data_IF_910320050961
#
_entry.id   IF_910320050961
#
_cell.length_a   1.000
_cell.length_b   1.000
_cell.length_c   1.000
_cell.angle_alpha   90.00
_cell.angle_beta   90.00
_cell.angle_gamma   90.00
#
_symmetry.space_group_name_H-M   'P 1'
#
loop_
_entity.id
_entity.type
_entity.pdbx_description
1 polymer ?
#
# COMPACT_ATOMS: atom_id res chain seq x y z
N UNK A 1 -2.33 5.07 -14.18
CA UNK A 1 -1.90 4.91 -12.72
C UNK A 1 -0.72 5.29 -12.02
N UNK A 2 -0.19 7.07 -11.56
CA UNK A 2 0.44 6.43 -10.83
C UNK A 2 0.52 6.03 -9.41
N UNK A 3 1.47 5.48 -8.85
CA UNK A 3 1.13 4.69 -7.73
C UNK A 3 2.56 5.29 -6.78
N UNK A 4 2.59 5.70 -5.57
CA UNK A 4 3.40 5.52 -4.59
C UNK A 4 3.27 4.85 -3.57
N UNK A 5 4.99 4.38 -3.52
CA UNK A 5 5.12 2.87 -2.57
C UNK A 5 6.07 3.91 -1.15
N UNK A 6 5.26 3.78 0.32
CA UNK A 6 6.59 4.25 1.24
C UNK A 6 6.44 2.65 2.05
N UNK A 7 7.46 2.59 2.31
CA UNK A 7 7.81 1.58 3.42
C UNK A 7 8.26 2.14 4.84
N UNK A 8 7.81 0.94 5.90
CA UNK A 8 7.81 1.24 7.39
C UNK A 8 8.21 0.05 8.34
N UNK A 9 8.29 -0.07 9.81
CA UNK A 9 8.03 -0.77 10.08
C UNK A 9 8.89 -2.34 9.87
N UNK A 10 9.79 -2.00 9.45
CA UNK A 10 11.34 -3.08 9.32
C UNK A 10 11.44 -3.34 10.69
N UNK A 11 11.52 -3.08 11.80
CA UNK A 11 11.76 -3.48 13.02
C UNK A 11 11.40 -4.86 14.02
N UNK A 12 9.85 -5.23 13.34
CA UNK A 12 9.12 -6.05 13.78
C UNK A 12 8.40 -6.91 12.76
N UNK A 13 8.73 -7.27 11.45
CA UNK A 13 8.21 -7.10 10.55
C UNK A 13 7.44 -8.95 10.72
N UNK A 14 5.86 -8.91 10.50
CA UNK A 14 4.61 -9.72 10.31
C UNK A 14 4.32 -10.28 9.60
N UNK A 15 5.06 -9.02 8.08
CA UNK A 15 4.75 -9.52 6.66
C UNK A 15 6.00 -9.69 6.07
N UNK A 16 6.17 -10.20 4.90
CA UNK A 16 7.53 -9.76 4.07
C UNK A 16 7.15 -8.73 3.06
N UNK A 17 7.02 -7.07 3.19
CA UNK A 17 6.74 -5.97 2.85
C UNK A 17 7.28 -6.16 1.14
N UNK A 18 8.42 -6.31 0.76
CA UNK A 18 8.80 -6.47 -0.48
C UNK A 18 8.16 -7.23 -1.43
N UNK A 19 7.46 -8.97 -0.64
CA UNK A 19 6.84 -9.86 -1.61
C UNK A 19 5.51 -8.94 -1.73
N UNK A 20 4.62 -9.09 -0.40
CA UNK A 20 3.40 -7.82 -0.60
C UNK A 20 3.49 -6.75 -2.02
N UNK A 21 4.42 -6.28 -1.82
CA UNK A 21 4.14 -4.66 -3.08
C UNK A 21 4.94 -5.39 -4.33
N UNK A 22 5.75 -6.58 -4.49
CA UNK A 22 5.78 -7.30 -5.67
C UNK A 22 4.14 -7.97 -6.06
N UNK A 23 4.05 -8.60 -5.58
CA UNK A 23 2.36 -9.47 -5.48
C UNK A 23 1.50 -8.31 -5.93
N UNK A 24 1.33 -6.87 -5.18
CA UNK A 24 0.36 -6.01 -5.52
C UNK A 24 0.72 -5.46 -7.12
N UNK A 25 1.79 -5.17 -7.25
CA UNK A 25 2.25 -4.45 -8.50
C UNK A 25 2.03 -5.31 -9.89
N UNK A 26 2.26 -6.56 -9.36
CA UNK A 26 1.86 -7.92 -10.56
C UNK A 26 0.38 -8.00 -10.82
N UNK A 27 -0.45 -7.69 -9.88
CA UNK A 27 -1.82 -7.71 -9.87
C UNK A 27 -2.76 -6.70 -10.84
N UNK A 28 -2.09 -5.31 -10.16
CA UNK A 28 -2.76 -4.49 -10.68
C UNK A 28 -1.84 -4.02 -12.09
N UNK A 29 -0.60 -4.35 -12.42
CA UNK A 29 -0.28 -4.34 -13.52
C UNK A 29 -1.14 -4.72 -15.03
N UNK A 30 -2.15 -5.79 -14.36
CA UNK A 30 -2.86 -6.57 -15.43
C UNK A 30 -4.24 -6.19 -15.51
N UNK A 31 -4.62 -4.83 -14.84
CA UNK A 31 -6.00 -4.25 -14.49
C UNK A 31 -6.14 -2.77 -15.16
N UNK A 32 -4.46 -2.23 -14.81
CA UNK A 32 -4.07 -0.51 -15.48
C UNK A 32 -3.02 -0.58 -15.63
N UNK A 33 -2.71 0.13 -16.27
CA UNK A 33 -1.09 0.64 -16.26
C UNK A 33 -0.85 1.07 -15.25
N UNK A 34 0.49 0.64 -14.86
CA UNK A 34 1.13 1.24 -13.31
C UNK A 34 2.52 1.96 -13.31
N UNK A 35 2.90 2.94 -13.33
CA UNK A 35 3.86 4.15 -12.98
C UNK A 35 4.22 4.32 -11.64
N UNK A 36 5.25 3.90 -11.02
CA UNK A 36 5.80 4.03 -10.14
C UNK A 36 6.41 5.24 -9.97
N UNK A 37 5.66 6.50 -8.99
CA UNK A 37 6.39 7.72 -8.69
C UNK A 37 6.83 8.13 -7.06
N UNK A 38 7.19 8.97 -7.09
CA UNK A 38 7.87 9.75 -5.77
C UNK A 38 7.05 10.49 -5.63
N UNK A 39 6.08 11.73 -6.08
CA UNK A 39 4.99 12.40 -5.91
C UNK A 39 4.35 12.42 -6.72
N UNK A 40 2.99 13.02 -6.59
CA UNK A 40 2.10 13.74 -8.10
C UNK A 40 1.11 12.18 -8.00
N UNK A 41 1.26 11.53 -6.89
CA UNK A 41 0.40 9.73 -7.10
C UNK A 41 -0.88 9.88 -7.04
N UNK A 42 -1.66 9.11 -8.01
CA UNK A 42 -3.13 8.85 -7.27
C UNK A 42 -3.36 8.39 -6.53
N UNK A 43 -2.72 7.33 -6.21
CA UNK A 43 -2.74 6.49 -4.82
C UNK A 43 -1.51 5.94 -3.90
N UNK A 44 -1.32 6.40 -3.10
CA UNK A 44 -0.19 5.90 -2.51
C UNK A 44 -0.50 4.31 -1.27
N UNK A 45 0.66 3.94 -1.32
CA UNK A 45 0.64 2.73 -0.39
C UNK A 45 1.90 2.81 0.37
N UNK A 46 1.14 3.02 1.59
CA UNK A 46 2.18 2.63 3.09
C UNK A 46 2.53 1.42 3.48
N UNK A 47 3.32 1.19 3.78
CA UNK A 47 3.33 -0.81 3.80
C UNK A 47 4.59 -1.00 4.72
N UNK A 48 3.72 -0.38 6.11
CA UNK A 48 4.34 -1.50 7.17
C UNK A 48 4.69 -3.34 7.61
N UNK A 49 5.88 -3.00 8.02
CA UNK A 49 5.71 -4.93 8.48
C UNK A 49 5.09 -5.08 9.55
N UNK A 50 5.18 -4.46 10.68
CA UNK A 50 4.04 -4.41 12.01
C UNK A 50 3.37 -3.29 11.91
N UNK A 51 1.90 -3.91 12.81
CA UNK A 51 0.37 -3.34 13.00
C UNK A 51 0.97 -1.74 13.30
N UNK A 52 1.80 -1.15 14.05
CA UNK A 52 2.08 0.38 14.36
C UNK A 52 1.90 0.91 13.29
N UNK A 53 2.73 0.54 12.14
CA UNK A 53 3.07 1.25 11.32
C UNK A 53 3.53 2.34 11.50
N UNK A 54 4.48 3.37 11.52
CA UNK A 54 5.62 4.34 12.38
C UNK A 54 5.46 5.32 11.84
N UNK A 55 5.15 5.85 10.46
CA UNK A 55 5.33 6.82 9.99
C UNK A 55 4.22 7.76 10.06
N UNK A 56 4.18 8.89 10.79
CA UNK A 56 2.89 9.77 10.40
C UNK A 56 2.80 10.00 9.00
N UNK A 57 1.30 10.29 8.78
CA UNK A 57 0.90 10.46 7.30
C UNK A 57 0.83 11.74 7.15
N UNK A 58 0.68 12.39 8.07
CA UNK A 58 1.14 14.25 7.75
C UNK A 58 2.29 14.60 7.03
N UNK A 59 3.09 13.90 7.04
CA UNK A 59 4.50 13.95 6.44
C UNK A 59 4.51 13.58 4.65
N UNK A 60 3.34 12.84 4.51
CA UNK A 60 3.66 12.22 3.22
C UNK A 60 2.21 12.35 2.23
N UNK A 61 1.35 13.07 3.38
CA UNK A 61 -0.36 12.93 2.71
C UNK A 61 0.11 13.57 1.53
N UNK A 62 0.55 14.88 1.10
CA UNK A 62 0.37 15.47 -0.19
C UNK A 62 1.07 15.13 -1.29
N UNK A 63 1.75 13.58 -0.96
CA UNK A 63 2.88 13.14 -2.33
C UNK A 63 1.83 12.25 -2.79
N UNK A 64 0.64 12.00 -2.77
CA UNK A 64 -0.65 11.03 -3.32
C UNK A 64 -2.19 11.53 -3.03
N UNK A 65 -2.75 11.83 -3.75
CA UNK A 65 -4.08 12.20 -3.52
C UNK A 65 -5.07 11.09 -2.79
N UNK A 66 -4.26 9.82 -2.68
CA UNK A 66 -5.26 8.79 -1.62
C UNK A 66 -4.22 8.10 -1.31
N UNK A 67 -4.48 7.25 0.02
CA UNK A 67 -3.65 6.31 0.64
C UNK A 67 -4.23 5.24 1.09
N UNK A 68 -3.21 3.86 0.85
CA UNK A 68 -4.06 2.87 1.40
C UNK A 68 -2.84 2.39 2.87
N UNK A 69 -3.37 2.47 3.97
CA UNK A 69 -2.43 1.78 4.85
C UNK A 69 -2.50 0.99 4.69
N UNK A 70 -1.35 -0.03 4.55
CA UNK A 70 -0.87 -1.87 5.29
C UNK A 70 0.05 -1.37 6.42
N UNK A 71 -0.47 -2.64 7.65
CA UNK A 71 0.43 -2.25 8.86
C UNK A 71 -0.05 -3.93 9.16
N UNK A 72 1.29 -4.64 8.96
CA UNK A 72 1.50 -6.36 9.24
C UNK A 72 -0.01 -6.81 8.13
N UNK A 73 -0.76 -7.96 8.96
CA UNK A 73 -2.16 -8.07 8.32
C UNK A 73 -3.23 -7.04 8.62
N UNK A 74 -3.30 -5.64 8.89
CA UNK A 74 -3.95 -4.80 9.00
C UNK A 74 -3.68 -4.03 7.28
N UNK A 75 -5.03 -3.67 6.65
CA UNK A 75 -5.42 -2.78 5.85
C UNK A 75 -6.52 -1.50 5.90
N UNK A 76 -6.01 -0.29 5.96
CA UNK A 76 -7.41 0.78 6.36
C UNK A 76 -7.91 -0.02 8.13
N UNK A 77 -7.02 0.16 8.70
CA UNK A 77 -7.58 -0.28 9.64
C UNK A 77 -8.67 -1.40 10.03
N UNK A 78 -8.21 -2.53 9.10
CA UNK A 78 -9.02 -3.51 9.22
C UNK A 78 -7.90 -5.13 9.48
N UNK A 79 -7.97 -5.88 9.82
CA UNK A 79 -7.52 -6.96 9.98
C UNK A 79 -8.01 -7.73 9.15
N UNK A 80 -6.97 -8.24 8.23
CA UNK A 80 -7.61 -9.55 7.10
C UNK A 80 -6.17 -10.61 7.55
N UNK A 81 -6.47 -11.94 7.06
CA UNK A 81 -5.60 -13.06 6.56
C UNK A 81 -4.82 -12.22 5.96
N UNK A 82 -3.39 -13.26 5.86
CA UNK A 82 -1.90 -12.89 4.99
C UNK A 82 -1.98 -13.23 3.90
N UNK A 83 -2.47 -14.11 3.82
CA UNK A 83 -2.99 -15.00 2.36
C UNK A 83 -3.99 -14.58 1.60
N UNK A 84 -4.82 -13.11 2.14
CA UNK A 84 -5.41 -12.42 1.41
C UNK A 84 -5.44 -10.82 1.04
N UNK A 85 -4.28 -10.56 1.51
CA UNK A 85 -3.57 -9.19 1.82
C UNK A 85 -3.02 -8.43 0.50
N UNK A 86 -2.67 -9.33 -0.47
CA UNK A 86 -2.29 -8.74 -2.12
C UNK A 86 -3.54 -8.38 -2.50
N UNK A 87 -4.50 -9.61 -2.44
CA UNK A 87 -5.73 -8.65 -3.34
C UNK A 87 -6.32 -7.63 -2.79
N UNK A 88 -6.66 -8.02 -0.97
CA UNK A 88 -7.41 -6.87 -0.84
C UNK A 88 -6.53 -5.13 -0.75
N UNK A 89 -5.33 -5.36 -0.94
CA UNK A 89 -4.60 -4.03 -1.25
C UNK A 89 -4.73 -3.89 -2.74
N UNK A 90 -4.76 -4.40 -3.99
CA UNK A 90 -5.14 -4.84 -5.30
C UNK A 90 -6.51 -3.75 -5.20
N UNK A 91 -7.71 -4.38 -4.10
CA UNK A 91 -9.17 -4.19 -4.75
C UNK A 91 -9.18 -2.41 -3.86
N UNK A 92 -8.55 -2.43 -2.80
CA UNK A 92 -8.16 -0.47 -2.07
C UNK A 92 -7.55 0.58 -2.79
N UNK A 93 -6.81 -0.18 -3.59
CA UNK A 93 -6.19 0.72 -4.54
C UNK A 93 -6.40 1.32 -5.67
N UNK A 94 -7.37 0.39 -6.44
CA UNK A 94 -8.35 0.40 -7.57
C UNK A 94 -9.45 0.96 -7.41
N UNK A 95 -10.37 0.87 -5.77
CA UNK A 95 -11.36 1.60 -5.35
C UNK A 95 -11.11 3.01 -5.27
N UNK A 96 -9.79 3.18 -4.57
CA UNK A 96 -9.11 4.53 -4.64
C UNK A 96 -8.82 5.35 -5.77
N UNK A 97 -8.57 4.70 -6.67
CA UNK A 97 -8.08 5.51 -8.08
C UNK A 97 -9.22 5.98 -8.81
N UNK A 98 -10.31 5.18 -8.65
CA UNK A 98 -12.05 5.96 -9.41
C UNK A 98 -12.40 6.38 -8.46
N UNK A 99 -11.95 7.04 -7.73
CA UNK A 99 -12.60 7.92 -6.24
C UNK A 99 -12.12 9.72 -6.67
#
# INVERSE_FOLDING_TARGET
MKLRIKYCGGCNPIINRSKLVKEVINALSKEVDVEIVDNDADVGILVGGCQVCCPNLSQIEDQAKQWVIVGGDWVDHLSVSIDQLPQIVVNKVLAKYDN
#
